data_IF_936325450592
#
_entry.id   IF_936325450592
#
_cell.length_a   1.000
_cell.length_b   1.000
_cell.length_c   1.000
_cell.angle_alpha   90.00
_cell.angle_beta   90.00
_cell.angle_gamma   90.00
#
_symmetry.space_group_name_H-M   'P 1'
#
loop_
_entity.id
_entity.type
_entity.pdbx_description
1 polymer ?
#
# COMPACT_ATOMS: atom_id res chain seq x y z
N UNK A 1 -13.59 5.76 -30.75
CA UNK A 1 -13.36 6.72 -29.71
C UNK A 1 -11.89 5.70 -28.88
N UNK A 2 -11.04 5.61 -29.78
CA UNK A 2 -9.70 4.73 -28.83
C UNK A 2 -9.21 5.17 -27.42
N UNK A 3 -10.12 4.41 -26.22
CA UNK A 3 -9.68 4.67 -25.16
C UNK A 3 -7.97 5.58 -24.90
N UNK A 4 -7.75 6.35 -23.83
CA UNK A 4 -6.43 6.80 -23.90
C UNK A 4 -5.70 5.73 -22.65
N UNK A 5 -6.37 4.82 -22.26
CA UNK A 5 -6.00 3.60 -21.50
C UNK A 5 -5.08 2.48 -21.54
N UNK A 6 -5.47 2.91 -22.52
CA UNK A 6 -4.49 1.46 -23.87
C UNK A 6 -2.88 1.43 -23.41
N UNK A 7 -2.28 2.72 -22.95
CA UNK A 7 -0.91 3.05 -23.01
C UNK A 7 -0.62 3.30 -21.43
N UNK A 8 -1.40 3.33 -20.77
CA UNK A 8 -1.32 4.09 -19.13
C UNK A 8 -0.79 2.63 -18.40
N UNK A 9 0.64 2.97 -17.81
CA UNK A 9 0.98 2.09 -16.91
C UNK A 9 0.78 2.35 -15.21
N UNK A 10 -0.65 1.42 -15.64
CA UNK A 10 -1.14 1.26 -13.92
C UNK A 10 -0.10 0.57 -12.91
N UNK A 11 0.76 0.11 -13.48
CA UNK A 11 1.65 -1.07 -12.39
C UNK A 11 2.92 -0.32 -12.01
N UNK A 12 3.09 0.27 -13.06
CA UNK A 12 4.46 1.72 -12.92
C UNK A 12 4.05 2.88 -11.90
N UNK A 13 3.24 3.01 -12.17
CA UNK A 13 2.60 4.17 -11.46
C UNK A 13 2.22 3.71 -9.65
N UNK A 14 1.21 3.04 -9.71
CA UNK A 14 0.90 2.22 -8.98
C UNK A 14 2.19 2.21 -7.60
N UNK A 15 3.51 1.30 -8.23
CA UNK A 15 4.60 0.93 -7.79
C UNK A 15 5.28 2.10 -7.34
N UNK A 16 5.23 3.00 -8.26
CA UNK A 16 5.96 4.50 -8.18
C UNK A 16 5.43 5.04 -6.61
N UNK A 17 4.24 5.27 -6.80
CA UNK A 17 3.07 5.47 -5.49
C UNK A 17 3.27 4.95 -4.42
N UNK A 18 3.72 3.80 -3.99
CA UNK A 18 3.74 3.04 -2.92
C UNK A 18 5.41 3.24 -2.69
N UNK A 19 6.07 3.26 -3.51
CA UNK A 19 7.83 3.49 -2.93
C UNK A 19 7.89 5.51 -2.38
N UNK A 20 6.69 6.26 -3.09
CA UNK A 20 7.11 7.56 -2.59
C UNK A 20 6.26 7.85 -1.17
N UNK A 21 5.15 7.31 -1.20
CA UNK A 21 4.81 7.21 0.00
C UNK A 21 5.37 6.74 1.66
N UNK A 22 5.86 5.52 1.16
CA UNK A 22 6.41 5.11 1.89
C UNK A 22 7.62 5.81 2.80
N UNK A 23 8.75 6.58 1.66
CA UNK A 23 9.68 7.21 1.83
C UNK A 23 9.57 8.32 2.41
N UNK A 24 8.52 8.93 1.65
CA UNK A 24 8.28 10.14 2.40
C UNK A 24 7.28 10.65 3.49
N UNK A 25 6.45 9.54 3.51
CA UNK A 25 5.46 9.67 4.99
C UNK A 25 6.22 8.95 5.61
N UNK A 26 6.51 7.68 5.77
CA UNK A 26 6.78 7.31 6.85
C UNK A 26 8.33 6.76 6.67
N UNK A 27 9.44 7.53 6.41
CA UNK A 27 10.62 7.25 6.26
C UNK A 27 11.41 5.52 6.02
N UNK A 28 10.30 5.23 5.31
CA UNK A 28 10.59 3.59 5.21
C UNK A 28 11.23 3.24 3.79
N UNK A 29 12.47 2.99 3.56
CA UNK A 29 13.11 2.35 2.34
C UNK A 29 12.26 0.74 2.58
N UNK A 30 11.10 0.84 1.05
CA UNK A 30 10.33 -0.68 0.86
C UNK A 30 11.55 -1.52 -0.71
N UNK A 31 11.49 -2.72 -0.41
CA UNK A 31 11.69 -3.34 -1.78
C UNK A 31 10.68 -4.09 -2.32
N UNK A 32 10.83 -4.64 -3.82
CA UNK A 32 9.87 -5.23 -4.22
C UNK A 32 10.39 -6.85 -4.18
N UNK A 33 9.19 -7.45 -3.70
CA UNK A 33 9.76 -9.26 -3.44
C UNK A 33 10.42 -9.74 -4.52
N UNK A 34 11.39 -10.47 -4.96
CA UNK A 34 12.00 -10.46 -5.99
C UNK A 34 10.93 -12.02 -6.35
N UNK A 35 10.20 -12.71 -5.66
CA UNK A 35 8.94 -13.78 -6.03
C UNK A 35 7.88 -13.02 -5.34
N UNK A 36 6.61 -13.43 -6.24
CA UNK A 36 5.23 -13.77 -5.40
C UNK A 36 5.35 -14.30 -4.08
N UNK A 37 5.03 -13.42 -2.96
CA UNK A 37 5.27 -14.01 -2.04
C UNK A 37 3.89 -14.70 -1.64
N UNK A 38 3.67 -16.09 -0.94
CA UNK A 38 2.16 -16.79 -0.51
C UNK A 38 1.62 -15.74 -0.44
N UNK A 39 -0.06 -15.87 -0.38
CA UNK A 39 -1.07 -15.38 0.30
C UNK A 39 -0.30 -14.71 1.98
N UNK A 40 -0.47 -13.77 2.95
CA UNK A 40 0.49 -13.81 3.65
C UNK A 40 0.04 -15.01 4.98
N UNK A 41 0.79 -15.00 5.84
CA UNK A 41 0.36 -16.10 7.09
C UNK A 41 -1.12 -15.67 7.20
N UNK A 42 -1.57 -16.79 7.93
CA UNK A 42 -2.53 -16.89 8.78
C UNK A 42 -3.06 -15.63 9.93
N UNK A 43 -3.48 -14.81 10.27
CA UNK A 43 -3.33 -13.76 11.49
C UNK A 43 -4.55 -12.81 10.89
N UNK A 44 -4.96 -11.93 11.71
CA UNK A 44 -5.22 -10.42 11.95
C UNK A 44 -4.68 -9.74 10.48
N UNK A 45 -5.48 -9.07 9.54
CA UNK A 45 -5.08 -8.28 8.39
C UNK A 45 -5.45 -6.53 8.94
N UNK A 46 -4.95 -5.90 8.52
CA UNK A 46 -5.51 -4.17 8.09
C UNK A 46 -5.70 -4.35 6.31
N UNK A 47 -6.91 -4.01 6.16
CA UNK A 47 -6.79 -3.80 4.71
C UNK A 47 -7.54 -2.25 4.98
N UNK A 48 -6.46 -1.60 3.90
CA UNK A 48 -6.98 -0.60 2.92
C UNK A 48 -7.03 -0.60 1.54
N UNK A 49 -8.43 -0.45 1.37
CA UNK A 49 -9.07 -0.18 0.01
C UNK A 49 -9.25 1.39 -0.44
N UNK A 50 -9.00 1.25 -1.94
CA UNK A 50 -9.06 2.88 -2.26
C UNK A 50 -9.92 2.22 -3.77
N UNK A 51 -11.12 2.41 -4.42
CA UNK A 51 -12.06 2.26 -5.34
C UNK A 51 -11.98 3.94 -5.84
N UNK A 52 -11.93 3.85 -7.70
CA UNK A 52 -11.71 4.91 -8.29
C UNK A 52 -12.68 4.69 -9.74
N UNK A 53 -13.38 5.89 -9.96
CA UNK A 53 -14.22 5.14 -11.15
C UNK A 53 -14.09 6.49 -12.07
N UNK A 54 -13.60 6.08 -13.53
CA UNK A 54 -13.56 7.34 -14.45
C UNK A 54 -13.18 6.67 -16.14
N UNK A 55 -12.08 7.13 -16.70
CA UNK A 55 -11.70 6.27 -17.84
C UNK A 55 -10.81 4.69 -17.46
N UNK A 56 -10.68 4.92 -16.36
CA UNK A 56 -10.59 3.31 -15.64
C UNK A 56 -11.62 3.60 -14.44
N UNK A 57 -12.26 2.10 -14.06
CA UNK A 57 -12.92 1.38 -13.03
C UNK A 57 -12.38 0.09 -12.25
N UNK A 58 -11.84 0.46 -11.06
CA UNK A 58 -11.24 -0.12 -10.30
C UNK A 58 -11.17 -0.22 -8.85
N UNK A 59 -10.27 -1.03 -8.11
CA UNK A 59 -9.78 -0.59 -6.61
C UNK A 59 -7.96 -0.97 -6.56
N UNK A 60 -7.68 -0.32 -5.61
CA UNK A 60 -6.22 -0.52 -5.09
C UNK A 60 -6.56 -0.97 -3.37
N UNK A 61 -6.53 -1.85 -3.37
CA UNK A 61 -6.42 -2.57 -2.17
C UNK A 61 -4.57 -2.92 -1.25
N UNK A 62 -4.79 -2.34 -0.31
CA UNK A 62 -3.17 -2.40 0.35
C UNK A 62 -3.71 -3.23 1.55
N UNK A 63 -2.50 -4.75 1.95
CA UNK A 63 -2.72 -5.39 2.92
C UNK A 63 -1.40 -5.63 3.82
N UNK A 64 -1.75 -5.34 4.99
CA UNK A 64 -1.27 -5.40 5.95
C UNK A 64 -1.04 -6.45 7.36
N UNK A 65 -0.03 -6.74 7.66
CA UNK A 65 0.33 -7.17 8.92
C UNK A 65 -0.78 -6.57 10.14
N UNK A 66 -1.16 -6.99 11.17
CA UNK A 66 -1.38 -6.22 12.49
C UNK A 66 -0.27 -5.45 12.44
N UNK A 67 0.87 -6.69 12.71
CA UNK A 67 2.02 -5.89 13.64
C UNK A 67 2.41 -4.45 12.76
N UNK A 68 2.73 -4.76 11.52
CA UNK A 68 3.14 -3.93 10.32
C UNK A 68 2.15 -2.17 10.15
N UNK A 69 1.02 -2.87 10.28
CA UNK A 69 -0.08 -1.38 10.55
C UNK A 69 0.36 -0.75 11.72
N UNK A 70 0.48 -1.22 12.87
CA UNK A 70 0.76 -1.01 13.98
C UNK A 70 2.20 0.40 13.84
N UNK A 71 3.14 -0.59 13.45
CA UNK A 71 4.84 0.58 12.95
C UNK A 71 4.30 1.07 12.23
N UNK A 72 3.41 1.24 10.95
CA UNK A 72 3.14 2.57 10.32
C UNK A 72 2.76 3.67 10.88
N UNK A 73 1.56 3.19 12.17
CA UNK A 73 0.66 4.14 11.83
C UNK A 73 1.74 5.03 13.39
N UNK A 74 2.34 4.54 13.79
CA UNK A 74 3.06 5.09 14.53
C UNK A 74 4.31 5.84 14.51
N UNK A 75 4.81 5.53 13.28
CA UNK A 75 5.60 6.42 12.32
C UNK A 75 5.03 7.72 12.18
N UNK A 76 3.57 7.52 11.43
CA UNK A 76 2.94 8.81 10.97
C UNK A 76 2.96 10.12 12.16
N UNK A 77 2.36 8.97 13.69
CA UNK A 77 1.72 10.14 14.69
C UNK A 77 3.38 10.39 15.37
N UNK A 78 4.15 9.86 15.22
CA UNK A 78 5.73 10.29 15.61
C UNK A 78 5.47 9.21 17.31
N UNK A 79 5.21 8.22 17.27
CA UNK A 79 5.10 7.63 18.69
C UNK A 79 5.15 6.19 18.72
N UNK A 80 5.70 5.82 19.72
CA UNK A 80 6.07 4.56 20.07
C UNK A 80 4.96 3.66 19.36
N UNK A 81 5.49 1.97 18.67
CA UNK A 81 4.89 1.31 18.40
C UNK A 81 3.38 0.45 19.41
N UNK A 82 4.06 0.08 20.66
CA UNK A 82 3.05 -0.14 21.70
C UNK A 82 2.16 1.08 22.54
N UNK A 83 1.95 2.63 21.94
CA UNK A 83 1.30 3.27 22.11
C UNK A 83 0.10 3.57 21.05
N UNK A 84 0.09 2.75 20.42
CA UNK A 84 -1.00 2.53 19.49
C UNK A 84 -1.87 2.21 19.55
N UNK A 85 -3.65 2.39 19.57
CA UNK A 85 -4.54 1.64 20.32
C UNK A 85 -5.30 0.60 19.23
N UNK A 86 -5.93 -0.38 19.19
CA UNK A 86 -6.61 -0.72 18.40
C UNK A 86 -6.02 -2.29 17.81
#
# INVERSE_FOLDING_TARGET
>A
MMSKVENFDLRGEVRKSVFETFDTMLSLEVQEAKEPLPLPSPGTRIVGTVSFAGEVMGCVNIHLSYEFAHLITAAMLGMEPEEVEG
#
